data_IF_854452709924
#
_entry.id   IF_854452709924
#
_cell.length_a   1.000
_cell.length_b   1.000
_cell.length_c   1.000
_cell.angle_alpha   90.00
_cell.angle_beta   90.00
_cell.angle_gamma   90.00
#
_symmetry.space_group_name_H-M   'P 1'
#
loop_
_entity.id
_entity.type
_entity.pdbx_description
1 polymer ?
#
# COMPACT_ATOMS: atom_id res chain seq x y z
N UNK A 1 -8.23 1.56 -7.83
CA UNK A 1 -8.53 2.50 -6.72
C UNK A 1 -7.36 2.16 -5.61
N UNK A 2 -6.90 3.14 -5.00
CA UNK A 2 -6.06 2.97 -3.77
C UNK A 2 -6.95 3.60 -2.54
N UNK A 3 -5.87 3.08 -1.53
CA UNK A 3 -6.34 3.31 -0.53
C UNK A 3 -4.96 3.35 0.57
N UNK A 4 -5.02 4.26 1.70
CA UNK A 4 -4.22 4.04 3.13
C UNK A 4 -4.28 3.53 4.02
N UNK A 5 -4.41 2.34 5.08
CA UNK A 5 -4.80 1.76 6.34
C UNK A 5 -3.69 1.82 7.11
N UNK A 6 -3.93 1.81 8.20
CA UNK A 6 -3.26 1.58 9.36
C UNK A 6 -2.99 0.17 10.29
N UNK A 7 -2.30 -1.01 10.55
CA UNK A 7 -2.53 -2.10 10.71
C UNK A 7 -1.56 -2.22 12.29
N UNK A 8 -2.28 -2.59 13.32
CA UNK A 8 -1.56 -2.97 14.87
C UNK A 8 -0.60 -3.83 14.41
N UNK A 9 0.14 -3.80 15.29
CA UNK A 9 1.10 -4.37 15.16
C UNK A 9 1.56 -4.67 17.00
N UNK A 10 2.57 -5.23 17.55
CA UNK A 10 3.14 -5.61 18.89
C UNK A 10 3.56 -4.54 18.84
N UNK A 11 4.38 -3.57 17.73
CA UNK A 11 5.47 -2.69 18.04
C UNK A 11 4.91 -1.54 17.64
N UNK A 12 3.77 -1.55 17.65
CA UNK A 12 3.00 -0.57 17.41
C UNK A 12 2.31 -0.17 16.14
N UNK A 13 2.20 0.60 15.19
CA UNK A 13 1.15 0.97 14.19
C UNK A 13 2.26 0.48 12.63
N UNK A 14 1.45 0.46 11.91
CA UNK A 14 2.08 0.47 10.17
C UNK A 14 1.07 1.00 9.36
N UNK A 15 1.84 1.97 8.67
CA UNK A 15 0.88 2.07 7.34
C UNK A 15 0.71 1.32 6.07
N UNK A 16 -0.27 1.06 5.90
CA UNK A 16 -0.15 -0.11 4.52
C UNK A 16 -0.65 1.05 3.43
N UNK A 17 -0.50 1.03 2.05
CA UNK A 17 -0.54 1.39 1.01
C UNK A 17 -1.32 0.41 -0.10
N UNK A 18 -2.18 0.38 -0.37
CA UNK A 18 -3.19 -0.69 -1.21
C UNK A 18 -3.56 0.19 -2.47
N UNK A 19 -2.99 -0.59 -3.77
CA UNK A 19 -3.78 -0.51 -5.07
C UNK A 19 -4.55 -1.80 -5.73
N UNK A 20 -5.71 -1.18 -5.70
CA UNK A 20 -6.60 -2.20 -6.55
C UNK A 20 -7.01 -1.73 -7.86
N UNK A 21 -6.95 -2.93 -8.79
CA UNK A 21 -7.63 -2.69 -10.23
C UNK A 21 -9.18 -2.98 -10.41
N UNK A 22 -9.59 -2.02 -10.51
CA UNK A 22 -11.32 -1.99 -10.64
C UNK A 22 -11.43 -3.21 -11.38
N UNK A 23 -11.13 -3.72 -12.15
CA UNK A 23 -12.05 -4.55 -13.42
C UNK A 23 -12.33 -6.10 -12.94
N UNK A 24 -11.16 -6.14 -12.03
CA UNK A 24 -10.31 -7.54 -12.11
C UNK A 24 -10.71 -7.66 -10.30
N UNK A 25 -11.00 -6.53 -9.40
CA UNK A 25 -10.84 -6.51 -8.21
C UNK A 25 -9.56 -7.11 -7.37
N UNK A 26 -8.24 -7.78 -7.72
CA UNK A 26 -6.66 -7.92 -7.30
C UNK A 26 -6.08 -6.66 -7.22
N UNK A 27 -5.35 -6.69 -6.22
CA UNK A 27 -4.53 -5.63 -5.28
C UNK A 27 -3.00 -6.27 -6.42
N UNK A 28 -2.97 -5.01 -6.96
CA UNK A 28 -2.03 -5.19 -7.74
C UNK A 28 -0.58 -4.35 -7.29
N UNK A 29 -0.68 -3.93 -6.79
CA UNK A 29 0.43 -2.91 -5.85
C UNK A 29 -0.05 -2.97 -4.36
N UNK A 30 0.86 -2.68 -3.32
CA UNK A 30 1.04 -2.64 -1.89
C UNK A 30 2.28 -2.16 -1.69
N UNK A 31 2.20 -1.47 -0.42
CA UNK A 31 4.01 -0.92 0.33
C UNK A 31 3.16 -1.07 1.89
N UNK A 32 4.31 -1.01 2.77
CA UNK A 32 3.90 -0.89 4.05
C UNK A 32 5.43 -0.42 4.66
N UNK A 33 4.92 0.91 5.55
CA UNK A 33 6.45 1.46 6.64
C UNK A 33 5.26 1.92 7.67
N UNK A 34 6.90 1.91 8.80
CA UNK A 34 6.17 2.17 10.23
C UNK A 34 5.96 4.10 10.00
N UNK A 35 6.22 4.55 8.88
CA UNK A 35 6.31 6.41 8.95
C UNK A 35 4.96 6.71 7.75
N UNK A 36 4.34 7.26 7.51
CA UNK A 36 2.94 7.34 6.83
C UNK A 36 3.80 8.69 5.45
N UNK A 37 4.75 8.25 4.48
CA UNK A 37 5.51 9.14 3.71
C UNK A 37 4.91 8.76 2.23
N UNK A 38 5.53 10.21 1.37
CA UNK A 38 5.47 9.88 0.30
C UNK A 38 5.93 8.83 -0.71
N UNK A 39 6.55 8.18 -0.25
CA UNK A 39 7.71 7.08 -0.68
C UNK A 39 6.40 5.50 -0.83
N UNK A 40 5.81 5.76 0.85
CA UNK A 40 4.68 4.75 0.96
C UNK A 40 3.86 4.47 -0.22
N UNK A 41 3.26 5.36 -1.03
CA UNK A 41 2.23 5.56 -2.53
C UNK A 41 3.23 5.42 -3.38
N UNK A 42 4.37 6.00 -3.60
CA UNK A 42 5.31 5.90 -4.95
C UNK A 42 5.88 4.47 -5.26
N UNK A 43 6.16 3.41 -3.82
CA UNK A 43 6.50 2.26 -4.00
C UNK A 43 5.69 1.42 -4.15
N UNK A 44 4.04 1.66 -4.03
CA UNK A 44 3.25 0.61 -3.80
C UNK A 44 2.43 0.65 -5.23
N UNK A 45 2.79 2.12 -6.10
CA UNK A 45 2.46 2.14 -7.24
C UNK A 45 3.12 1.73 -8.24
N UNK A 46 4.64 1.79 -8.12
CA UNK A 46 5.90 1.45 -9.14
C UNK A 46 6.02 -0.25 -8.93
N UNK A 47 5.62 -0.66 -7.55
CA UNK A 47 4.86 -2.47 -7.88
C UNK A 47 4.03 -3.02 -8.36
N UNK A 48 2.90 -2.01 -8.32
CA UNK A 48 1.58 -2.12 -9.65
C UNK A 48 2.24 -2.20 -10.73
N UNK A 49 2.81 -1.16 -11.56
CA UNK A 49 2.96 -0.91 -12.68
C UNK A 49 4.12 -2.21 -12.94
N UNK A 50 5.08 -2.76 -12.44
CA UNK A 50 6.41 -3.19 -12.77
C UNK A 50 5.67 -5.33 -12.41
N UNK A 51 4.11 -5.29 -12.88
CA UNK A 51 3.74 -6.83 -12.52
C UNK A 51 2.85 -7.09 -13.55
#
# INVERSE_FOLDING_TARGET
MADITYIPTDEGWVYLASLMDLYSRKIVGWHADAQMKKELCITALEKAFKR
#
